data_IF_604501514371
#
_entry.id   IF_604501514371
#
_cell.length_a   1.000
_cell.length_b   1.000
_cell.length_c   1.000
_cell.angle_alpha   90.00
_cell.angle_beta   90.00
_cell.angle_gamma   90.00
#
_symmetry.space_group_name_H-M   'P 1'
#
loop_
_entity.id
_entity.type
_entity.pdbx_description
1 polymer ?
#
# COMPACT_ATOMS: atom_id res chain seq x y z
N UNK A 1 -29.13 16.68 -44.07
CA UNK A 1 -30.20 15.57 -43.87
C UNK A 1 -29.10 15.19 -42.48
N UNK A 2 -29.74 15.46 -40.92
CA UNK A 2 -29.34 14.65 -39.91
C UNK A 2 -29.08 13.31 -40.06
N UNK A 3 -27.92 13.11 -39.69
CA UNK A 3 -27.39 11.49 -39.71
C UNK A 3 -27.78 11.49 -38.30
N UNK A 4 -28.73 10.06 -38.23
CA UNK A 4 -28.97 9.17 -37.50
C UNK A 4 -28.49 8.99 -36.25
N UNK A 5 -28.03 9.68 -34.79
CA UNK A 5 -27.05 9.54 -33.82
C UNK A 5 -26.68 8.30 -33.61
N UNK A 6 -27.87 6.89 -33.80
CA UNK A 6 -27.05 5.65 -33.28
C UNK A 6 -26.56 5.21 -34.20
N UNK A 7 -25.96 5.69 -35.66
CA UNK A 7 -24.87 5.36 -36.21
C UNK A 7 -23.31 6.11 -36.17
N UNK A 8 -23.29 6.77 -34.91
CA UNK A 8 -22.26 7.38 -34.70
C UNK A 8 -21.30 6.54 -34.37
N UNK A 9 -20.25 6.38 -34.49
CA UNK A 9 -18.90 5.44 -33.69
C UNK A 9 -19.21 5.61 -32.27
N UNK A 10 -19.20 5.07 -31.83
CA UNK A 10 -19.25 4.29 -30.26
C UNK A 10 -20.77 4.24 -29.76
N UNK A 11 -21.81 4.78 -30.44
CA UNK A 11 -23.14 4.73 -30.25
C UNK A 11 -23.95 3.13 -30.22
N UNK A 12 -23.19 2.48 -30.87
CA UNK A 12 -23.58 0.51 -30.86
C UNK A 12 -23.28 -0.34 -29.90
N UNK A 13 -24.13 -1.23 -29.87
CA UNK A 13 -23.98 -2.30 -28.56
C UNK A 13 -22.71 -2.98 -29.04
N UNK A 14 -22.65 -3.13 -30.55
CA UNK A 14 -21.10 -3.97 -31.05
C UNK A 14 -20.14 -3.39 -32.02
N UNK A 15 -18.62 -3.48 -31.11
CA UNK A 15 -17.57 -3.10 -32.28
C UNK A 15 -18.12 -3.52 -33.72
N UNK A 16 -17.72 -2.51 -34.67
CA UNK A 16 -17.69 -2.60 -35.86
C UNK A 16 -16.88 -3.17 -36.19
N UNK A 17 -16.49 -3.54 -37.13
CA UNK A 17 -15.09 -4.39 -37.85
C UNK A 17 -13.91 -3.60 -37.74
N UNK A 18 -13.84 -1.88 -37.97
CA UNK A 18 -13.17 -1.17 -38.50
C UNK A 18 -12.80 -0.91 -36.48
N UNK A 19 -13.75 -0.76 -35.74
CA UNK A 19 -13.34 -0.30 -34.41
C UNK A 19 -12.88 -1.65 -33.89
N UNK A 20 -13.08 -3.04 -33.87
CA UNK A 20 -12.88 -4.34 -33.54
C UNK A 20 -11.21 -3.92 -33.95
N UNK A 21 -11.04 -3.68 -35.45
CA UNK A 21 -9.12 -3.62 -35.98
C UNK A 21 -8.34 -2.46 -35.16
N UNK A 22 -8.86 -1.44 -34.64
CA UNK A 22 -8.70 -0.53 -33.84
C UNK A 22 -8.76 -1.07 -32.08
N UNK A 23 -9.75 -1.89 -31.81
CA UNK A 23 -9.25 -1.88 -30.45
C UNK A 23 -8.63 -3.02 -29.80
N UNK A 24 -8.04 -3.82 -31.19
CA UNK A 24 -7.43 -4.78 -31.21
C UNK A 24 -6.00 -5.38 -31.74
N UNK A 25 -5.21 -4.77 -30.78
CA UNK A 25 -3.42 -5.07 -30.54
C UNK A 25 -3.00 -3.86 -31.29
N UNK A 26 -1.55 -3.77 -31.32
CA UNK A 26 -0.63 -3.30 -31.67
C UNK A 26 -0.54 -2.43 -33.16
N UNK A 27 -1.20 -1.42 -32.85
CA UNK A 27 -0.54 -0.68 -34.09
C UNK A 27 0.63 0.00 -34.24
N UNK A 28 1.08 -1.20 -35.52
CA UNK A 28 2.70 -1.05 -35.88
C UNK A 28 2.42 0.38 -36.95
N UNK A 29 2.63 1.52 -36.79
CA UNK A 29 2.83 2.58 -37.52
C UNK A 29 4.98 3.18 -37.71
N UNK A 30 4.91 3.48 -38.19
CA UNK A 30 6.39 4.25 -38.83
C UNK A 30 6.50 5.40 -37.98
N UNK A 31 7.43 5.09 -37.09
CA UNK A 31 7.31 6.30 -36.04
C UNK A 31 8.05 7.66 -36.75
N UNK A 32 7.44 8.73 -37.22
CA UNK A 32 8.46 10.26 -37.96
C UNK A 32 9.67 10.18 -37.57
N UNK A 33 10.46 10.90 -38.00
CA UNK A 33 11.52 11.70 -37.52
C UNK A 33 11.31 12.92 -36.37
N UNK A 34 10.49 13.61 -36.33
CA UNK A 34 9.30 14.45 -35.77
C UNK A 34 9.09 13.70 -34.06
N UNK A 35 8.97 12.62 -33.94
CA UNK A 35 8.98 11.83 -32.78
C UNK A 35 9.95 11.63 -31.52
N UNK A 36 11.29 11.93 -32.21
CA UNK A 36 12.76 11.56 -32.03
C UNK A 36 12.85 13.10 -31.53
N UNK A 37 13.63 13.29 -30.07
CA UNK A 37 13.89 14.23 -29.56
C UNK A 37 15.30 14.69 -30.29
N UNK A 38 15.43 15.83 -31.28
CA UNK A 38 16.70 16.15 -31.52
C UNK A 38 17.58 16.53 -30.82
N UNK A 39 18.57 16.33 -31.65
CA UNK A 39 20.13 16.74 -31.28
C UNK A 39 19.97 17.79 -30.06
N UNK A 40 20.84 17.90 -29.63
CA UNK A 40 20.88 19.10 -28.36
C UNK A 40 20.09 19.74 -27.85
N UNK A 41 18.80 19.00 -27.47
CA UNK A 41 17.48 19.59 -27.10
C UNK A 41 17.50 18.98 -25.84
N UNK A 42 16.74 19.46 -24.64
CA UNK A 42 16.68 19.34 -23.43
C UNK A 42 15.90 18.24 -23.31
N UNK A 43 15.74 17.07 -22.47
CA UNK A 43 15.08 16.09 -22.51
C UNK A 43 13.71 15.67 -21.73
N UNK A 44 13.81 16.91 -20.82
CA UNK A 44 12.94 17.33 -19.67
C UNK A 44 11.90 18.60 -20.39
N UNK A 45 12.60 19.45 -20.81
CA UNK A 45 11.95 20.65 -21.85
C UNK A 45 11.43 20.28 -22.77
N UNK A 46 11.78 19.87 -23.66
CA UNK A 46 11.49 19.62 -25.32
C UNK A 46 11.66 20.61 -25.77
N UNK A 47 12.95 21.13 -25.35
CA UNK A 47 12.96 22.83 -26.25
C UNK A 47 14.86 22.32 -26.65
N UNK A 48 15.60 23.51 -26.95
CA UNK A 48 16.75 23.26 -27.65
C UNK A 48 17.25 23.71 -26.29
N UNK A 49 18.78 23.31 -25.89
CA UNK A 49 19.01 23.22 -24.43
C UNK A 49 19.80 24.39 -24.11
N UNK A 50 19.63 25.28 -23.32
CA UNK A 50 20.56 26.30 -23.04
C UNK A 50 21.57 26.13 -21.53
N UNK A 51 22.13 26.12 -21.16
CA UNK A 51 23.75 25.65 -21.08
C UNK A 51 23.63 24.28 -20.79
N UNK A 52 23.98 23.68 -22.12
CA UNK A 52 23.67 22.20 -21.68
C UNK A 52 24.75 21.54 -21.20
N UNK A 53 24.13 20.46 -20.28
CA UNK A 53 24.51 19.55 -19.76
C UNK A 53 24.22 18.01 -19.79
N UNK A 54 25.35 17.57 -19.22
CA UNK A 54 25.25 15.79 -19.91
C UNK A 54 25.04 14.83 -18.55
N UNK A 55 23.90 13.71 -18.60
CA UNK A 55 23.79 12.74 -17.39
C UNK A 55 24.85 11.90 -18.02
N UNK A 56 26.06 10.78 -16.93
CA UNK A 56 26.25 9.66 -17.27
C UNK A 56 25.93 8.60 -18.04
N UNK A 57 24.25 8.81 -18.23
CA UNK A 57 23.75 7.75 -18.79
C UNK A 57 23.44 8.82 -20.78
N UNK A 58 24.11 9.90 -20.71
CA UNK A 58 24.00 10.50 -22.48
C UNK A 58 23.06 11.34 -22.87
N UNK A 59 22.28 11.16 -21.79
CA UNK A 59 21.39 12.15 -22.01
C UNK A 59 21.80 14.02 -22.16
N UNK A 60 20.58 15.05 -22.81
CA UNK A 60 21.02 16.57 -22.84
C UNK A 60 20.34 17.05 -21.71
N UNK A 61 20.73 17.88 -20.92
CA UNK A 61 19.40 18.76 -20.67
C UNK A 61 20.01 19.94 -20.77
N UNK A 62 19.11 21.21 -20.56
CA UNK A 62 19.15 22.46 -19.96
C UNK A 62 19.64 22.46 -18.35
N UNK A 63 21.03 23.21 -17.94
CA UNK A 63 21.27 23.19 -16.52
C UNK A 63 19.98 23.61 -15.66
N UNK A 64 18.88 24.45 -15.60
CA UNK A 64 17.89 24.44 -14.57
C UNK A 64 17.06 23.79 -14.12
N UNK A 65 16.65 22.98 -15.82
CA UNK A 65 15.50 21.67 -15.53
C UNK A 65 15.97 20.57 -14.83
N UNK A 66 17.13 20.16 -14.81
CA UNK A 66 18.30 19.21 -14.35
C UNK A 66 18.19 19.87 -12.95
N UNK A 67 18.39 20.74 -12.59
CA UNK A 67 18.49 21.20 -11.10
C UNK A 67 17.44 21.08 -10.55
N UNK A 68 16.33 22.31 -11.21
CA UNK A 68 14.89 22.20 -10.51
C UNK A 68 14.39 20.72 -10.25
N UNK A 69 14.45 20.02 -11.34
CA UNK A 69 13.95 18.15 -11.17
C UNK A 69 15.01 17.54 -10.22
N UNK A 70 15.97 17.65 -9.54
CA UNK A 70 16.86 16.97 -8.44
C UNK A 70 16.45 17.85 -7.27
N UNK A 71 16.09 18.99 -7.42
CA UNK A 71 15.79 19.65 -5.83
C UNK A 71 14.21 18.93 -5.31
N UNK A 72 13.70 19.12 -6.86
CA UNK A 72 11.87 18.48 -6.27
C UNK A 72 11.84 17.21 -6.07
N UNK A 73 12.60 16.13 -6.60
CA UNK A 73 13.28 14.79 -5.93
C UNK A 73 14.03 14.50 -4.80
N UNK A 74 14.87 15.50 -3.84
CA UNK A 74 15.64 15.27 -3.11
C UNK A 74 14.48 15.83 -1.80
N UNK A 75 13.43 16.59 -2.67
CA UNK A 75 12.12 17.41 -1.53
C UNK A 75 11.27 15.98 -1.11
N UNK A 76 11.25 15.51 -2.30
CA UNK A 76 10.16 13.83 -2.37
C UNK A 76 10.27 12.96 -1.31
N UNK A 77 12.07 12.50 -1.64
CA UNK A 77 12.89 11.20 -1.00
C UNK A 77 12.82 11.84 0.62
N UNK A 78 13.44 13.37 0.85
CA UNK A 78 13.19 13.54 2.31
C UNK A 78 11.45 12.99 3.12
N UNK A 79 10.67 13.59 2.20
CA UNK A 79 9.50 13.28 2.65
C UNK A 79 9.40 11.13 3.08
N UNK A 80 9.72 10.84 2.17
CA UNK A 80 9.73 9.50 1.74
C UNK A 80 10.32 8.53 3.01
N UNK A 81 11.45 9.69 3.57
CA UNK A 81 12.53 8.60 4.38
C UNK A 81 11.86 9.12 6.02
N UNK A 82 11.08 10.30 5.81
CA UNK A 82 10.36 10.78 7.16
C UNK A 82 9.42 9.39 7.57
N UNK A 83 8.37 9.30 6.30
CA UNK A 83 7.35 8.46 6.56
C UNK A 83 7.83 7.12 6.65
N UNK A 84 8.75 6.75 6.43
CA UNK A 84 9.32 5.34 6.54
C UNK A 84 10.14 5.25 8.00
N UNK A 85 11.17 6.26 8.61
CA UNK A 85 11.39 6.72 10.24
C UNK A 85 9.82 6.12 11.20
N UNK A 86 8.51 6.87 10.49
CA UNK A 86 7.57 6.76 11.18
C UNK A 86 6.96 5.82 11.03
N UNK A 87 7.03 4.56 9.74
CA UNK A 87 6.37 3.79 9.94
C UNK A 87 7.65 2.32 10.75
N UNK A 88 8.39 2.13 10.76
CA UNK A 88 9.46 1.60 11.33
C UNK A 88 9.48 2.12 13.15
N UNK A 89 9.15 3.22 13.27
CA UNK A 89 8.84 3.68 14.78
C UNK A 89 8.10 3.37 15.82
N UNK A 90 6.94 3.38 14.59
CA UNK A 90 5.31 2.70 14.98
C UNK A 90 5.64 0.91 15.30
N UNK A 91 5.81 0.21 14.31
CA UNK A 91 6.13 -1.07 13.87
C UNK A 91 6.88 -1.59 15.36
N UNK A 92 7.93 -0.96 15.70
CA UNK A 92 8.62 -1.33 17.44
C UNK A 92 7.72 -1.00 18.54
N UNK A 93 7.15 -0.10 18.41
CA UNK A 93 6.45 0.40 19.48
C UNK A 93 5.24 -0.51 19.94
N UNK A 94 4.86 -1.04 18.55
CA UNK A 94 3.12 -1.98 18.27
C UNK A 94 4.18 -3.24 18.81
N UNK A 95 4.93 -3.86 18.69
CA UNK A 95 5.84 -5.32 19.25
C UNK A 95 6.12 -5.12 20.42
N UNK A 96 6.47 -3.62 20.80
CA UNK A 96 6.46 -3.88 22.42
C UNK A 96 5.69 -3.94 23.46
N UNK A 97 4.58 -3.05 22.77
CA UNK A 97 2.81 -2.94 23.78
C UNK A 97 2.62 -4.62 23.14
N UNK A 98 2.67 -5.40 21.82
CA UNK A 98 1.95 -6.79 22.33
C UNK A 98 2.88 -7.79 23.07
N UNK A 99 4.41 -7.43 23.20
CA UNK A 99 4.91 -8.30 24.02
C UNK A 99 4.57 -8.20 25.28
N UNK A 100 4.45 -6.92 25.53
CA UNK A 100 3.80 -6.88 26.94
C UNK A 100 2.75 -7.32 27.39
N UNK A 101 1.83 -7.46 26.68
CA UNK A 101 0.32 -7.52 26.54
C UNK A 101 0.53 -8.84 27.00
N UNK A 102 1.19 -9.87 25.77
CA UNK A 102 1.23 -11.33 25.92
C UNK A 102 1.89 -11.78 27.08
N UNK A 103 3.05 -10.78 27.61
CA UNK A 103 3.50 -11.24 28.95
C UNK A 103 2.49 -10.84 30.15
N UNK A 104 1.51 -9.69 30.36
CA UNK A 104 0.55 -9.33 31.16
C UNK A 104 -0.67 -10.82 30.87
N UNK A 105 -1.16 -11.07 30.02
CA UNK A 105 -1.88 -12.04 29.69
C UNK A 105 -1.30 -13.65 30.22
N UNK A 106 -0.12 -13.82 30.09
CA UNK A 106 0.53 -14.94 30.75
C UNK A 106 0.61 -14.73 32.20
N UNK A 107 0.99 -13.19 32.61
CA UNK A 107 0.59 -13.54 34.10
C UNK A 107 -0.63 -13.69 35.03
N UNK A 108 -1.47 -13.16 33.72
CA UNK A 108 -3.37 -13.09 34.34
C UNK A 108 -3.38 -14.68 34.01
N UNK A 109 -3.55 -15.25 33.29
CA UNK A 109 -3.54 -16.95 33.07
C UNK A 109 -2.95 -18.19 34.57
N UNK A 110 -1.87 -17.39 34.31
CA UNK A 110 -1.09 -18.23 35.43
C UNK A 110 -1.62 -18.11 36.82
N UNK A 111 -1.81 -16.61 37.36
CA UNK A 111 -3.01 -16.58 38.25
C UNK A 111 -3.87 -17.02 38.72
N UNK A 112 -4.78 -17.18 37.25
CA UNK A 112 -6.13 -17.96 37.44
C UNK A 112 -6.38 -19.05 38.02
N UNK A 113 -5.30 -19.95 36.87
CA UNK A 113 -5.02 -21.13 37.28
C UNK A 113 -4.53 -21.66 38.41
N UNK A 114 -3.51 -20.99 39.22
CA UNK A 114 -3.14 -21.36 40.47
C UNK A 114 -3.87 -21.04 42.01
N UNK A 115 -4.96 -20.01 41.25
CA UNK A 115 -5.57 -19.65 42.52
C UNK A 115 -7.31 -20.42 42.35
N UNK A 116 -7.07 -20.89 41.12
CA UNK A 116 -8.58 -22.08 41.43
C UNK A 116 -7.99 -23.23 42.01
N UNK A 117 -6.73 -23.93 41.89
CA UNK A 117 -6.51 -24.90 42.25
C UNK A 117 -6.69 -24.87 44.34
N UNK A 118 -6.89 -23.69 44.93
CA UNK A 118 -7.28 -23.60 46.11
C UNK A 118 -8.79 -23.44 46.48
N UNK A 119 -9.62 -23.89 45.37
CA UNK A 119 -11.32 -23.78 45.88
C UNK A 119 -11.29 -25.19 45.74
N UNK A 120 -10.59 -26.35 44.92
CA UNK A 120 -10.87 -27.90 44.46
C UNK A 120 -10.71 -28.20 45.78
N UNK A 121 -9.45 -27.86 46.03
CA UNK A 121 -8.84 -28.91 47.83
C UNK A 121 -9.26 -28.38 49.13
N UNK A 122 -10.45 -27.61 49.41
CA UNK A 122 -11.35 -27.48 50.05
C UNK A 122 -12.53 -28.19 49.57
N UNK A 123 -12.71 -29.03 48.63
CA UNK A 123 -14.12 -29.64 48.54
C UNK A 123 -13.66 -31.47 48.84
N UNK A 124 -13.05 -32.04 49.72
CA UNK A 124 -13.15 -33.70 49.79
C UNK A 124 -13.06 -33.32 51.37
N UNK A 125 -13.97 -33.36 51.73
CA UNK A 125 -14.64 -33.88 53.44
C UNK A 125 -16.17 -33.71 53.18
N UNK A 126 -17.49 -34.78 53.77
CA UNK A 126 -17.86 -34.78 54.00
C UNK A 126 -18.91 -35.32 52.71
N UNK A 127 -19.80 -36.84 52.28
CA UNK A 127 -20.48 -37.31 53.25
C UNK A 127 -21.82 -36.94 52.83
N UNK A 128 -22.72 -38.13 51.69
CA UNK A 128 -23.77 -38.41 51.90
C UNK A 128 -24.97 -37.57 52.11
N UNK A 129 -26.17 -36.90 50.80
CA UNK A 129 -27.00 -35.96 51.05
C UNK A 129 -27.29 -36.08 49.87
N UNK A 130 -28.81 -36.69 49.58
CA UNK A 130 -29.43 -36.43 48.56
C UNK A 130 -30.66 -35.13 48.97
N UNK A 131 -30.14 -34.42 47.69
CA UNK A 131 -31.30 -33.09 47.81
C UNK A 131 -31.85 -33.23 46.40
N UNK A 132 -33.04 -34.01 45.72
CA UNK A 132 -33.55 -33.45 45.75
C UNK A 132 -34.18 -32.37 44.27
N UNK A 133 -33.99 -32.69 43.07
CA UNK A 133 -34.57 -31.89 42.01
C UNK A 133 -36.05 -30.76 42.86
N UNK A 134 -35.50 -29.82 42.80
CA UNK A 134 -36.36 -28.54 42.89
C UNK A 134 -36.53 -27.85 41.74
N UNK A 135 -37.52 -27.71 40.51
CA UNK A 135 -38.11 -27.54 39.24
C UNK A 135 -37.68 -25.95 39.49
N UNK A 136 -37.40 -25.65 38.34
CA UNK A 136 -37.49 -24.44 37.32
C UNK A 136 -37.37 -24.62 36.29
N UNK A 137 -38.90 -23.84 35.66
CA UNK A 137 -39.29 -24.25 34.66
C UNK A 137 -38.70 -23.26 33.38
N UNK A 138 -38.33 -23.95 32.35
CA UNK A 138 -37.18 -23.29 31.55
C UNK A 138 -37.93 -21.61 31.22
N UNK A 139 -37.20 -20.70 31.68
CA UNK A 139 -36.84 -19.58 32.22
C UNK A 139 -35.98 -19.52 30.27
N UNK A 140 -36.98 -19.13 29.80
CA UNK A 140 -36.55 -18.94 27.86
C UNK A 140 -35.03 -18.85 27.75
N UNK A 141 -33.98 -19.49 27.78
CA UNK A 141 -32.66 -19.13 27.94
C UNK A 141 -32.52 -18.24 26.52
N UNK A 142 -32.39 -17.26 26.96
CA UNK A 142 -31.66 -15.59 26.01
C UNK A 142 -30.43 -17.09 25.76
N UNK A 143 -30.58 -16.88 24.26
CA UNK A 143 -29.19 -17.74 23.35
C UNK A 143 -28.05 -16.44 24.27
N UNK A 144 -27.36 -16.50 25.29
CA UNK A 144 -26.15 -15.70 25.83
C UNK A 144 -25.30 -16.35 24.72
N UNK A 145 -24.95 -15.43 23.26
CA UNK A 145 -23.60 -15.75 22.69
C UNK A 145 -22.40 -15.90 23.82
N UNK A 146 -22.53 -16.85 24.26
CA UNK A 146 -21.25 -16.80 24.70
C UNK A 146 -19.45 -16.53 23.93
N UNK A 147 -20.01 -16.53 22.66
CA UNK A 147 -18.56 -16.23 21.89
C UNK A 147 -18.04 -14.90 22.42
N UNK A 148 -16.64 -15.08 22.14
CA UNK A 148 -15.50 -14.07 22.61
C UNK A 148 -16.30 -12.81 21.87
N UNK A 149 -15.69 -11.83 21.84
CA UNK A 149 -15.69 -10.74 20.73
C UNK A 149 -14.44 -10.67 19.67
N UNK A 150 -13.64 -11.49 19.55
CA UNK A 150 -12.47 -11.70 19.23
C UNK A 150 -13.23 -12.94 18.13
N UNK A 151 -13.84 -13.60 18.40
CA UNK A 151 -14.89 -14.64 17.70
C UNK A 151 -15.70 -14.37 16.67
N UNK A 152 -16.72 -13.38 17.41
CA UNK A 152 -17.55 -12.28 16.42
C UNK A 152 -16.45 -11.74 15.25
N UNK A 153 -15.71 -11.05 15.68
CA UNK A 153 -14.52 -10.63 14.94
C UNK A 153 -14.12 -11.12 13.66
N UNK A 154 -13.37 -12.61 14.00
CA UNK A 154 -13.33 -13.13 13.18
C UNK A 154 -14.50 -13.64 11.99
N UNK A 155 -15.49 -13.62 12.33
CA UNK A 155 -16.52 -14.20 11.63
C UNK A 155 -17.15 -12.78 10.85
N UNK A 156 -16.77 -11.64 11.35
CA UNK A 156 -17.20 -10.57 10.83
C UNK A 156 -16.00 -10.24 9.25
N UNK A 157 -14.89 -10.68 9.63
CA UNK A 157 -13.76 -10.37 8.82
C UNK A 157 -13.95 -11.15 7.39
N UNK A 158 -14.75 -12.88 7.85
CA UNK A 158 -14.85 -13.46 6.85
C UNK A 158 -16.16 -12.89 5.64
N UNK A 159 -17.41 -12.74 6.64
CA UNK A 159 -18.98 -11.94 6.18
C UNK A 159 -18.63 -10.94 6.34
N UNK A 160 -17.79 -9.65 5.96
CA UNK A 160 -17.99 -8.16 5.87
C UNK A 160 -16.65 -7.65 4.97
N UNK A 161 -16.40 -8.09 3.93
CA UNK A 161 -14.84 -7.60 3.09
C UNK A 161 -14.95 -6.30 2.87
N UNK A 162 -16.00 -5.67 3.21
CA UNK A 162 -15.60 -4.14 2.98
C UNK A 162 -15.76 -3.43 3.72
N UNK A 163 -15.51 -3.65 5.16
CA UNK A 163 -14.97 -3.01 6.26
C UNK A 163 -13.62 -2.72 6.28
N UNK A 164 -13.02 -1.44 6.15
CA UNK A 164 -11.85 -1.10 5.51
C UNK A 164 -10.14 -2.04 6.57
N UNK A 165 -10.47 -2.07 8.06
CA UNK A 165 -9.83 -3.35 9.04
C UNK A 165 -9.81 -4.40 8.12
N UNK A 166 -10.61 -5.20 7.06
CA UNK A 166 -10.70 -6.46 6.41
C UNK A 166 -10.55 -6.61 5.35
N UNK A 167 -10.09 -5.35 4.86
CA UNK A 167 -9.53 -5.77 3.10
C UNK A 167 -8.18 -6.20 2.91
N UNK A 168 -8.04 -7.04 2.32
CA UNK A 168 -6.46 -7.73 2.46
C UNK A 168 -5.59 -6.69 2.33
N UNK A 169 -5.29 -5.61 1.21
CA UNK A 169 -4.58 -4.34 0.78
C UNK A 169 -4.86 -3.35 1.69
N UNK A 170 -5.52 -3.24 2.51
CA UNK A 170 -5.71 -2.34 3.45
C UNK A 170 -4.62 -2.08 5.31
N UNK A 171 -4.36 -3.75 4.97
CA UNK A 171 -3.14 -4.00 5.43
C UNK A 171 -1.70 -2.95 5.23
N UNK A 172 -1.46 -1.59 6.49
CA UNK A 172 -0.72 -0.47 6.22
C UNK A 172 0.57 -1.17 5.48
N UNK A 173 0.68 -0.68 4.07
CA UNK A 173 1.99 -1.18 3.30
C UNK A 173 3.10 -0.94 4.03
N UNK A 174 3.65 -2.23 4.14
CA UNK A 174 5.40 -1.63 4.83
C UNK A 174 6.10 -0.92 3.70
N UNK A 175 6.74 -0.08 4.04
CA UNK A 175 6.68 1.35 3.02
C UNK A 175 8.28 0.57 2.71
N UNK A 176 9.02 0.25 1.90
CA UNK A 176 10.29 -0.06 1.40
C UNK A 176 11.45 1.46 1.63
N UNK A 177 12.57 0.77 1.83
CA UNK A 177 13.51 1.70 2.72
C UNK A 177 13.54 2.61 1.23
N UNK A 178 13.31 3.79 0.66
CA UNK A 178 13.96 4.91 0.10
C UNK A 178 15.29 5.41 -0.21
N UNK A 179 15.56 4.82 -1.63
CA UNK A 179 16.44 5.09 -2.11
C UNK A 179 17.40 6.65 -1.56
N UNK A 180 18.75 6.15 -1.48
CA UNK A 180 19.88 7.68 -0.38
C UNK A 180 19.77 8.63 -1.52
N UNK A 181 19.66 8.43 -3.08
CA UNK A 181 19.79 9.68 -3.93
C UNK A 181 18.97 10.07 -5.11
N UNK A 182 18.11 11.07 -5.69
CA UNK A 182 17.22 11.16 -6.60
C UNK A 182 17.60 10.15 -8.02
N UNK A 183 16.58 9.63 -8.57
CA UNK A 183 16.69 8.82 -9.50
C UNK A 183 17.24 9.85 -10.61
N UNK A 184 17.63 9.05 -11.83
CA UNK A 184 18.04 10.33 -13.16
C UNK A 184 16.57 9.84 -13.72
N UNK A 185 16.42 11.30 -14.53
CA UNK A 185 14.79 11.25 -14.97
C UNK A 185 15.19 9.99 -15.94
N UNK A 186 15.56 9.41 -17.00
CA UNK A 186 15.35 8.75 -18.12
C UNK A 186 15.96 7.17 -17.50
N UNK A 187 16.98 7.22 -16.59
CA UNK A 187 17.59 5.44 -16.76
C UNK A 187 17.25 5.30 -15.19
N UNK A 188 16.36 6.16 -14.85
CA UNK A 188 16.52 5.29 -12.76
C UNK A 188 17.40 5.42 -12.26
N UNK A 189 18.69 5.19 -12.77
CA UNK A 189 20.19 4.91 -11.74
C UNK A 189 20.03 6.31 -10.77
N UNK A 190 20.75 6.23 -10.11
CA UNK A 190 20.79 7.44 -8.57
C UNK A 190 22.07 8.56 -9.73
N UNK A 191 21.73 10.01 -9.37
CA UNK A 191 21.84 10.80 -9.65
C UNK A 191 22.56 12.16 -9.22
N UNK A 192 24.06 12.74 -9.29
CA UNK A 192 24.44 13.97 -8.59
C UNK A 192 24.19 15.17 -9.45
N UNK A 193 24.10 16.32 -8.91
CA UNK A 193 24.43 17.91 -9.29
C UNK A 193 26.10 17.18 -9.99
N UNK A 194 26.85 16.76 -9.13
CA UNK A 194 28.54 16.70 -9.77
C UNK A 194 28.40 15.95 -10.75
N UNK A 195 27.60 15.02 -11.01
CA UNK A 195 28.19 14.11 -12.31
C UNK A 195 27.39 14.93 -13.47
N UNK A 196 27.00 15.50 -13.88
CA UNK A 196 26.56 16.16 -14.62
C UNK A 196 27.79 17.30 -15.32
N UNK A 197 27.70 16.73 -16.48
CA UNK A 197 29.34 17.71 -17.42
C UNK A 197 28.77 18.61 -18.03
N UNK A 198 29.14 20.08 -17.98
CA UNK A 198 29.02 20.92 -19.09
C UNK A 198 29.56 20.93 -20.13
N UNK A 199 28.83 20.58 -21.46
CA UNK A 199 29.27 20.87 -23.06
C UNK A 199 28.68 21.75 -23.52
N UNK A 200 29.28 22.22 -24.63
CA UNK A 200 29.49 23.10 -25.51
C UNK A 200 28.98 22.52 -26.86
N UNK A 201 27.31 23.21 -27.07
CA UNK A 201 26.84 22.39 -28.64
C UNK A 201 26.86 23.61 -29.60
N UNK A 202 27.82 23.29 -30.52
CA UNK A 202 27.99 24.21 -31.60
C UNK A 202 26.52 24.13 -32.40
N UNK A 203 25.85 25.17 -32.58
CA UNK A 203 24.64 25.53 -33.02
C UNK A 203 24.61 25.86 -35.14
#
# INVERSE_FOLDING_TARGET
>A
MPSRHSKNTGSRSHFTHNEKAKANGNVKQRIGSESQLAFGYCALSLHPAENPVVSPSGRVYSREFILEYLLTKGKELKKQWKDYEEQQAKAVRDEETKAEESRSESITRFVETHDGVKSTLKRKVGEDGSSVTFGQAPSRAKFIDDTTNDEKKAQLSHSSPWVPQFIPHARDATLVEPPKRPPSPFSGRPLRSKDLIPIDLIK
#
